data_IF_452293946848
#
_entry.id   IF_452293946848
#
_cell.length_a   1.000
_cell.length_b   1.000
_cell.length_c   1.000
_cell.angle_alpha   90.00
_cell.angle_beta   90.00
_cell.angle_gamma   90.00
#
_symmetry.space_group_name_H-M   'P 1'
#
loop_
_entity.id
_entity.type
_entity.pdbx_description
1 polymer ?
#
# COMPACT_ATOMS: atom_id res chain seq x y z
N UNK A 1 -9.72 -15.91 -12.73
CA UNK A 1 -11.10 -15.57 -12.13
C UNK A 1 -10.74 -13.91 -13.28
N UNK A 2 -11.53 -13.69 -13.96
CA UNK A 2 -12.06 -12.60 -14.85
C UNK A 2 -12.46 -11.05 -13.70
N UNK A 3 -11.39 -10.19 -13.86
CA UNK A 3 -11.55 -9.15 -13.40
C UNK A 3 -12.36 -7.98 -14.35
N UNK A 4 -13.44 -7.60 -14.14
CA UNK A 4 -14.60 -6.89 -14.50
C UNK A 4 -13.79 -5.40 -14.24
N UNK A 5 -14.32 -5.00 -12.65
CA UNK A 5 -14.21 -3.83 -12.29
C UNK A 5 -13.44 -3.98 -11.34
N UNK A 6 -12.05 -3.01 -10.89
CA UNK A 6 -11.28 -2.62 -9.70
C UNK A 6 -11.42 -0.94 -9.19
N UNK A 7 -11.19 -1.12 -8.55
CA UNK A 7 -10.97 0.01 -7.64
C UNK A 7 -9.69 -0.28 -6.78
N UNK A 8 -8.84 1.51 -7.26
CA UNK A 8 -7.49 1.09 -6.62
C UNK A 8 -7.36 2.26 -6.36
N UNK A 9 -6.47 2.59 -4.74
CA UNK A 9 -6.90 3.96 -3.95
C UNK A 9 -5.16 4.60 -4.72
N UNK A 10 -4.48 5.49 -4.51
CA UNK A 10 -3.24 6.37 -5.75
C UNK A 10 -2.93 5.60 -6.79
N UNK A 11 -3.88 6.03 -7.31
CA UNK A 11 -3.99 5.31 -8.96
C UNK A 11 -3.59 6.21 -9.98
N UNK A 12 -3.28 7.23 -9.72
CA UNK A 12 -2.63 8.59 -10.38
C UNK A 12 -1.13 8.50 -10.51
N UNK A 13 -0.48 7.82 -9.47
CA UNK A 13 1.10 8.33 -9.67
C UNK A 13 1.88 6.55 -9.02
N UNK A 14 3.05 6.65 -9.52
CA UNK A 14 3.54 5.60 -8.61
C UNK A 14 3.69 3.90 -8.85
N UNK A 15 3.20 3.24 -8.10
CA UNK A 15 2.86 1.81 -8.12
C UNK A 15 1.13 1.55 -8.38
N UNK A 16 0.48 2.56 -7.75
CA UNK A 16 -1.05 2.59 -8.15
C UNK A 16 -0.78 2.86 -9.62
N UNK A 17 -0.71 3.90 -10.48
CA UNK A 17 -0.79 4.01 -11.79
C UNK A 17 -0.24 2.91 -12.34
N UNK A 18 0.86 2.42 -11.91
CA UNK A 18 1.20 0.86 -12.64
C UNK A 18 0.39 0.32 -12.23
N UNK A 19 -0.41 -0.56 -11.72
CA UNK A 19 -1.70 -1.49 -11.38
C UNK A 19 -2.65 -0.92 -12.51
N UNK A 20 -3.09 0.58 -12.21
CA UNK A 20 -4.27 0.68 -13.35
C UNK A 20 -3.94 0.07 -15.24
N UNK A 21 -2.69 0.42 -14.79
CA UNK A 21 -2.56 0.37 -16.49
C UNK A 21 -1.99 -1.24 -16.76
N UNK A 22 -1.56 -1.91 -16.06
CA UNK A 22 -2.05 -3.59 -15.97
C UNK A 22 -3.06 -4.24 -15.90
N UNK A 23 -4.16 -3.39 -15.38
CA UNK A 23 -5.67 -3.90 -15.16
C UNK A 23 -6.22 -3.36 -16.66
N UNK A 24 -5.74 -2.22 -16.86
CA UNK A 24 -6.74 -1.73 -18.50
C UNK A 24 -5.86 -2.26 -19.71
N UNK A 25 -4.47 -2.91 -19.78
CA UNK A 25 -4.61 -3.57 -20.76
C UNK A 25 -5.09 -4.92 -20.80
N UNK A 26 -5.92 -5.20 -19.89
CA UNK A 26 -6.39 -6.71 -19.85
C UNK A 26 -8.19 -6.51 -19.92
N UNK A 27 -8.68 -5.54 -20.28
CA UNK A 27 -9.90 -4.96 -20.33
C UNK A 27 -10.62 -4.94 -19.20
N UNK A 28 -9.68 -4.37 -18.04
CA UNK A 28 -10.81 -4.36 -16.71
C UNK A 28 -11.23 -3.14 -16.65
N UNK A 29 -12.38 -2.44 -16.49
CA UNK A 29 -12.67 -1.05 -15.89
C UNK A 29 -12.49 -0.39 -14.68
N UNK A 30 -11.13 0.49 -14.74
CA UNK A 30 -10.66 0.80 -13.45
C UNK A 30 -11.02 1.89 -12.53
N UNK A 31 -11.25 2.03 -11.77
CA UNK A 31 -11.65 3.20 -10.84
C UNK A 31 -11.02 3.45 -9.67
N UNK A 32 -9.46 4.56 -10.03
CA UNK A 32 -8.42 5.25 -9.41
C UNK A 32 -9.05 6.63 -8.77
N UNK A 33 -8.88 6.18 -7.29
CA UNK A 33 -9.04 7.06 -5.89
C UNK A 33 -7.55 7.58 -5.83
N UNK A 34 -8.20 9.09 -6.16
CA UNK A 34 -7.17 10.01 -5.69
C UNK A 34 -7.37 11.53 -5.16
N UNK A 35 -6.27 11.83 -4.00
CA UNK A 35 -6.39 13.49 -4.47
C UNK A 35 -6.26 14.33 -5.49
N UNK A 36 -5.70 13.99 -6.18
CA UNK A 36 -5.38 15.01 -7.45
C UNK A 36 -5.58 14.30 -9.17
N UNK A 37 -6.77 13.92 -9.22
CA UNK A 37 -7.26 12.67 -10.39
C UNK A 37 -6.95 13.65 -11.84
N UNK A 38 -7.46 14.91 -11.80
CA UNK A 38 -6.37 15.82 -12.92
C UNK A 38 -5.06 15.74 -13.68
N UNK A 39 -4.47 15.07 -12.82
CA UNK A 39 -2.68 14.92 -13.17
C UNK A 39 -2.69 13.72 -14.07
N UNK A 40 -3.68 13.02 -14.40
CA UNK A 40 -4.21 11.87 -15.39
C UNK A 40 -5.21 12.28 -16.30
N UNK A 41 -4.72 11.82 -17.54
CA UNK A 41 -6.01 12.25 -18.49
C UNK A 41 -6.95 11.44 -18.69
N UNK A 42 -8.53 11.62 -18.94
CA UNK A 42 -9.04 10.58 -18.91
C UNK A 42 -8.59 9.25 -20.20
N UNK A 43 -9.24 8.30 -19.92
CA UNK A 43 -9.26 7.00 -20.97
C UNK A 43 -10.52 6.40 -20.48
N UNK A 44 -10.45 5.63 -22.05
CA UNK A 44 -11.58 4.71 -21.63
C UNK A 44 -11.40 3.46 -21.23
N UNK A 45 -12.46 3.30 -20.21
CA UNK A 45 -12.98 2.02 -19.13
C UNK A 45 -11.50 2.79 -18.02
N UNK A 46 -11.14 3.85 -17.99
CA UNK A 46 -10.36 4.68 -16.63
C UNK A 46 -11.13 5.83 -16.11
N UNK A 47 -11.89 5.76 -14.93
CA UNK A 47 -12.43 6.51 -14.23
C UNK A 47 -11.36 7.18 -13.13
N UNK A 48 -11.13 8.26 -13.45
CA UNK A 48 -10.71 9.21 -12.12
C UNK A 48 -11.33 9.58 -11.11
N UNK A 49 -11.59 9.36 -9.88
CA UNK A 49 -12.57 9.70 -9.00
C UNK A 49 -11.55 10.58 -7.36
N UNK A 50 -12.37 11.63 -7.25
CA UNK A 50 -11.27 12.73 -5.93
C UNK A 50 -12.09 12.37 -5.06
N UNK A 51 -10.73 12.05 -4.11
CA UNK A 51 -11.25 11.25 -2.66
C UNK A 51 -9.87 11.95 -2.09
N UNK A 52 -9.94 12.50 -0.41
CA UNK A 52 -8.80 12.70 0.19
C UNK A 52 -9.35 11.49 1.21
N UNK A 53 -8.17 10.26 1.62
CA UNK A 53 -8.05 9.31 2.24
C UNK A 53 -8.12 9.75 3.74
N UNK A 54 -7.54 11.04 4.01
CA UNK A 54 -7.23 11.26 5.20
C UNK A 54 -8.97 11.83 5.70
N UNK A 55 -9.83 11.81 5.03
CA UNK A 55 -11.26 12.33 5.42
C UNK A 55 -12.00 10.75 5.27
N UNK A 56 -12.06 10.42 6.71
CA UNK A 56 -12.78 9.30 6.88
C UNK A 56 -14.48 9.45 6.95
N UNK A 57 -14.77 10.76 6.73
CA UNK A 57 -15.93 10.83 6.51
C UNK A 57 -16.52 10.64 4.80
N UNK A 58 -16.02 11.32 4.26
CA UNK A 58 -15.84 11.50 2.89
C UNK A 58 -15.37 9.70 2.17
N UNK A 59 -14.97 8.97 3.08
CA UNK A 59 -14.13 7.76 2.64
C UNK A 59 -15.53 6.56 3.17
N UNK A 60 -16.07 7.29 3.94
CA UNK A 60 -17.74 6.61 4.18
C UNK A 60 -18.88 6.79 2.87
N UNK A 61 -18.73 7.65 2.74
CA UNK A 61 -20.09 8.28 1.47
C UNK A 61 -19.90 7.81 0.81
N UNK A 62 -17.99 7.74 -0.23
CA UNK A 62 -18.05 7.13 -0.87
C UNK A 62 -18.27 5.95 -0.98
N UNK A 63 -17.72 5.37 -0.19
CA UNK A 63 -18.21 3.25 -0.34
C UNK A 63 -19.18 3.75 -0.67
N UNK A 64 -20.38 3.68 0.04
CA UNK A 64 -22.00 3.85 -0.41
C UNK A 64 -22.51 4.34 -1.58
N UNK A 65 -21.79 5.21 -1.94
CA UNK A 65 -22.49 5.99 -3.03
C UNK A 65 -21.80 5.41 -4.12
N UNK A 66 -20.75 4.96 -4.20
CA UNK A 66 -19.78 3.73 -5.09
C UNK A 66 -20.69 2.59 -5.55
N UNK A 67 -21.11 1.70 -4.70
CA UNK A 67 -22.12 0.63 -4.50
C UNK A 67 -23.22 0.85 -5.06
N UNK A 68 -23.76 1.96 -4.61
CA UNK A 68 -25.05 2.53 -5.52
C UNK A 68 -25.07 3.12 -7.00
N UNK A 69 -24.30 3.62 -7.17
CA UNK A 69 -23.96 3.94 -8.50
C UNK A 69 -23.22 2.99 -9.93
N UNK A 70 -21.57 2.47 -8.89
CA UNK A 70 -20.93 1.20 -10.00
C UNK A 70 -21.50 -0.21 -9.70
N UNK A 71 -22.36 -0.04 -8.51
CA UNK A 71 -22.59 -1.89 -8.23
C UNK A 71 -20.91 -2.40 -7.62
N UNK A 72 -21.02 -3.71 -7.12
CA UNK A 72 -20.11 -4.41 -6.83
C UNK A 72 -18.74 -4.34 -7.18
N UNK A 73 -17.40 -4.22 -7.12
CA UNK A 73 -15.94 -4.37 -7.80
C UNK A 73 -15.79 -5.58 -7.97
N UNK A 74 -15.23 -6.36 -8.71
CA UNK A 74 -14.30 -7.77 -8.21
C UNK A 74 -13.21 -7.62 -7.72
N UNK A 75 -12.60 -6.13 -7.79
CA UNK A 75 -11.26 -6.17 -7.04
C UNK A 75 -11.26 -5.18 -6.31
N UNK A 76 -10.60 -4.84 -5.30
CA UNK A 76 -10.46 -3.58 -4.09
C UNK A 76 -8.78 -3.78 -4.22
N UNK A 77 -7.93 -2.53 -5.09
CA UNK A 77 -6.69 -2.72 -4.17
C UNK A 77 -6.30 -1.47 -3.26
N UNK A 78 -6.08 -1.48 -2.25
CA UNK A 78 -5.43 -0.22 -0.99
C UNK A 78 -4.28 -0.02 -1.08
N UNK A 79 -3.56 0.57 -2.02
CA UNK A 79 -2.27 0.84 -2.70
C UNK A 79 -2.23 2.22 -1.61
N UNK A 80 -3.15 3.10 -1.80
CA UNK A 80 -2.31 4.35 -1.55
C UNK A 80 -1.23 4.56 -0.13
N UNK A 81 -0.81 5.26 0.04
CA UNK A 81 -0.26 5.36 1.32
C UNK A 81 0.82 6.46 0.76
N UNK A 82 2.05 7.16 2.18
CA UNK A 82 3.17 7.88 2.28
C UNK A 82 3.79 7.39 3.69
N UNK A 83 5.17 7.86 3.49
CA UNK A 83 5.49 7.86 4.55
C UNK A 83 6.25 9.40 5.12
N UNK A 84 5.87 9.84 6.21
CA UNK A 84 6.58 10.53 6.72
C UNK A 84 8.02 10.66 7.36
N UNK A 85 9.10 11.47 7.07
CA UNK A 85 10.40 11.16 7.22
C UNK A 85 10.96 12.33 9.14
N UNK A 86 10.64 12.07 10.04
CA UNK A 86 10.99 13.14 10.99
C UNK A 86 11.72 12.58 12.34
N UNK A 87 12.26 13.39 12.61
CA UNK A 87 12.92 13.31 14.61
C UNK A 87 11.27 13.15 15.18
N UNK A 88 11.06 12.07 16.36
CA UNK A 88 10.06 12.09 16.94
C UNK A 88 9.57 12.74 17.34
N UNK A 89 10.63 13.82 18.35
CA UNK A 89 10.43 14.83 18.67
C UNK A 89 9.77 15.99 18.10
N UNK A 90 9.95 15.95 16.82
CA UNK A 90 9.41 16.57 15.80
C UNK A 90 8.68 16.66 14.62
N UNK A 91 7.88 15.56 15.01
CA UNK A 91 7.00 15.07 14.29
C UNK A 91 5.47 15.79 14.22
N UNK A 92 5.04 16.22 13.20
CA UNK A 92 3.72 17.22 13.39
C UNK A 92 2.48 15.85 13.68
N UNK A 93 1.73 16.81 15.14
CA UNK A 93 0.60 16.21 15.30
C UNK A 93 -0.35 15.98 14.59
N UNK A 94 -0.67 17.12 13.48
CA UNK A 94 -1.60 16.67 12.41
C UNK A 94 -1.74 15.87 11.16
N UNK A 95 0.33 15.34 11.11
CA UNK A 95 0.38 14.54 10.24
C UNK A 95 0.58 13.14 10.94
N UNK A 96 0.50 12.41 12.66
CA UNK A 96 0.14 11.55 12.70
C UNK A 96 -1.64 10.61 13.01
N UNK A 97 -2.42 11.83 12.64
CA UNK A 97 -3.47 11.07 12.69
C UNK A 97 -3.69 11.16 11.29
N UNK A 98 -3.43 11.94 10.59
CA UNK A 98 -3.22 11.63 8.87
C UNK A 98 -3.00 10.19 8.17
N UNK A 99 -1.82 10.07 8.59
CA UNK A 99 -0.73 8.96 8.21
C UNK A 99 -1.89 7.73 8.57
N UNK A 100 -2.62 7.95 9.86
CA UNK A 100 -2.96 6.48 10.30
C UNK A 100 -4.38 6.29 9.44
N UNK A 101 -4.92 7.45 9.05
CA UNK A 101 -6.46 7.74 8.29
C UNK A 101 -5.82 6.76 6.60
N UNK A 102 -4.76 7.18 6.27
CA UNK A 102 -4.31 6.87 4.82
C UNK A 102 -3.95 5.93 4.71
N UNK A 103 -3.19 5.18 5.77
CA UNK A 103 -2.33 3.71 6.22
C UNK A 103 -2.76 2.59 6.49
N UNK A 104 -4.29 3.11 7.50
CA UNK A 104 -5.16 1.72 8.04
C UNK A 104 -6.95 2.17 8.14
N UNK A 105 -6.78 3.27 8.12
CA UNK A 105 -8.27 3.39 8.63
C UNK A 105 -8.92 3.71 7.15
N UNK A 106 -8.93 4.09 6.69
CA UNK A 106 -9.82 4.28 5.41
C UNK A 106 -9.62 3.11 4.53
N UNK A 107 -8.25 2.10 4.57
CA UNK A 107 -8.42 0.90 3.67
C UNK A 107 -9.46 0.12 4.70
N UNK A 108 -9.44 0.05 5.78
CA UNK A 108 -10.24 -0.96 6.77
C UNK A 108 -12.10 -0.06 6.22
N UNK A 109 -11.88 0.84 6.52
CA UNK A 109 -13.67 1.59 5.71
C UNK A 109 -13.84 0.79 4.94
N UNK A 110 -13.42 1.03 3.42
CA UNK A 110 -13.41 0.97 2.17
C UNK A 110 -13.37 -0.87 2.36
N UNK A 111 -12.83 -1.50 2.96
CA UNK A 111 -12.86 -3.12 3.12
C UNK A 111 -14.36 -3.36 3.64
N UNK A 112 -14.62 -2.43 4.75
CA UNK A 112 -16.07 -2.78 5.58
C UNK A 112 -17.36 -2.47 4.36
N UNK A 113 -17.14 -1.57 3.40
CA UNK A 113 -18.07 -1.46 2.48
C UNK A 113 -18.11 -2.20 1.45
N UNK A 114 -17.00 -2.90 0.76
CA UNK A 114 -17.01 -3.69 0.16
C UNK A 114 -17.13 -5.28 -0.20
N UNK A 115 -16.17 -6.06 1.05
CA UNK A 115 -15.85 -7.49 1.34
C UNK A 115 -17.62 -7.98 1.60
N UNK A 116 -18.77 -7.21 2.07
CA UNK A 116 -19.91 -8.28 2.26
C UNK A 116 -20.41 -7.81 0.72
N UNK A 117 -20.27 -7.36 0.23
CA UNK A 117 -20.96 -7.25 -1.23
C UNK A 117 -19.99 -8.04 -2.24
N UNK A 118 -18.93 -8.33 -2.38
CA UNK A 118 -18.11 -9.29 -2.88
C UNK A 118 -18.23 -10.46 -3.02
N UNK A 119 -18.63 -10.58 -1.08
CA UNK A 119 -19.23 -12.10 -0.71
C UNK A 119 -20.29 -13.01 -1.08
N UNK A 120 -21.08 -11.54 -1.61
CA UNK A 120 -22.59 -12.19 -1.41
C UNK A 120 -22.92 -11.95 -3.09
N UNK A 121 -21.87 -11.57 -3.65
CA UNK A 121 -21.98 -12.08 -5.27
C UNK A 121 -21.44 -13.32 -5.75
N UNK A 122 -20.52 -13.67 -4.62
CA UNK A 122 -19.81 -15.14 -4.65
C UNK A 122 -18.03 -15.18 -5.35
N UNK A 123 -17.70 -13.63 -5.40
CA UNK A 123 -16.46 -13.80 -5.68
C UNK A 123 -15.85 -12.07 -5.21
N UNK A 124 -14.37 -12.14 -5.27
CA UNK A 124 -13.60 -10.83 -5.08
C UNK A 124 -12.42 -11.24 -4.52
N UNK A 125 -11.67 -10.12 -4.98
CA UNK A 125 -10.60 -9.98 -4.26
C UNK A 125 -10.08 -8.90 -3.54
N UNK A 126 -9.47 -8.49 -2.27
CA UNK A 126 -9.03 -7.50 -1.30
C UNK A 126 -7.42 -7.79 -1.07
N UNK A 127 -6.93 -6.84 -2.39
CA UNK A 127 -5.30 -6.49 -2.17
C UNK A 127 -5.09 -4.98 -1.12
N UNK A 128 -4.55 -5.54 -0.23
CA UNK A 128 -4.01 -4.59 0.74
C UNK A 128 -2.66 -4.42 0.41
N UNK A 129 -1.79 -3.36 0.02
CA UNK A 129 -0.58 -3.23 -0.09
C UNK A 129 0.40 -2.40 1.03
N UNK A 130 0.75 -3.46 2.12
CA UNK A 130 1.26 -3.29 3.21
C UNK A 130 3.30 -3.36 2.77
N UNK A 131 3.87 -3.18 3.88
CA UNK A 131 4.98 -3.06 2.85
C UNK A 131 6.12 -4.59 3.77
N UNK A 132 7.27 -4.82 3.54
CA UNK A 132 8.35 -5.23 4.19
C UNK A 132 9.06 -4.51 5.53
N UNK A 133 8.60 -3.39 5.92
CA UNK A 133 8.71 -2.65 7.21
C UNK A 133 7.62 -3.20 7.92
N UNK A 134 6.93 -4.09 7.69
CA UNK A 134 6.57 -4.61 8.50
C UNK A 134 7.59 -5.89 9.31
N UNK A 135 8.20 -6.17 8.55
CA UNK A 135 8.99 -7.17 9.33
C UNK A 135 10.93 -6.44 9.78
N UNK A 136 10.77 -5.42 9.05
CA UNK A 136 12.19 -4.55 9.00
C UNK A 136 12.01 -3.02 8.84
N UNK A 137 11.49 -2.74 10.35
CA UNK A 137 10.97 -1.40 10.35
C UNK A 137 12.13 -0.42 10.09
N UNK A 138 11.52 0.90 9.65
CA UNK A 138 12.53 1.91 8.55
C UNK A 138 12.96 3.03 9.87
N UNK A 139 13.75 3.44 10.15
CA UNK A 139 14.03 4.59 11.10
C UNK A 139 13.47 5.87 10.46
N UNK A 140 12.73 6.67 11.29
CA UNK A 140 12.69 7.80 10.91
C UNK A 140 11.00 8.29 10.78
N UNK A 141 10.86 6.95 10.14
CA UNK A 141 9.29 6.59 9.95
C UNK A 141 7.73 5.52 10.77
N UNK A 142 8.24 6.04 12.46
CA UNK A 142 7.26 5.20 13.66
C UNK A 142 6.03 4.65 12.94
N UNK A 143 5.58 5.84 12.19
CA UNK A 143 3.58 5.89 12.28
C UNK A 143 3.80 5.08 10.67
N UNK A 144 4.26 4.73 9.56
CA UNK A 144 4.57 4.10 8.28
C UNK A 144 5.15 2.71 9.07
N UNK A 145 5.61 2.07 9.37
CA UNK A 145 5.74 1.14 10.01
C UNK A 145 4.65 0.39 10.79
N UNK A 146 4.32 1.40 11.36
CA UNK A 146 2.73 1.22 12.37
C UNK A 146 1.79 0.78 11.75
N UNK A 147 1.42 1.84 10.37
CA UNK A 147 0.44 1.67 9.99
C UNK A 147 0.14 0.57 8.72
N UNK A 148 1.57 0.35 8.19
CA UNK A 148 1.77 -0.66 7.48
C UNK A 148 1.65 -2.22 8.04
N UNK A 149 1.97 -2.53 9.42
CA UNK A 149 1.59 -3.23 10.28
C UNK A 149 0.40 -3.81 10.55
N UNK A 150 -0.12 -2.83 11.05
CA UNK A 150 -1.41 -2.60 11.36
C UNK A 150 -2.42 -3.06 10.54
N UNK A 151 -2.35 -2.97 8.96
CA UNK A 151 -2.62 -3.09 7.44
C UNK A 151 -2.77 -4.75 7.51
N UNK A 152 -1.63 -5.13 7.39
CA UNK A 152 -1.21 -6.39 7.71
C UNK A 152 -1.59 -7.10 8.47
N UNK A 153 -1.88 -7.08 9.61
CA UNK A 153 -2.28 -7.85 10.95
C UNK A 153 -3.88 -8.29 10.60
N UNK A 154 -4.67 -6.78 10.74
CA UNK A 154 -5.63 -6.76 9.76
C UNK A 154 -6.37 -7.47 8.38
N UNK A 155 -5.66 -8.06 7.79
CA UNK A 155 -5.78 -8.50 6.77
C UNK A 155 -5.37 -10.04 6.81
N UNK A 156 -4.85 -10.28 7.61
CA UNK A 156 -4.75 -11.55 8.41
C UNK A 156 -5.51 -11.85 9.07
N UNK A 157 -6.33 -11.39 9.94
CA UNK A 157 -7.75 -11.91 10.47
C UNK A 157 -8.95 -11.74 9.54
N UNK A 158 -8.70 -10.74 8.48
CA UNK A 158 -9.63 -11.27 7.44
C UNK A 158 -9.63 -12.36 6.05
N UNK A 159 -8.34 -13.03 6.38
CA UNK A 159 -8.17 -14.10 6.07
C UNK A 159 -9.12 -15.07 6.91
N UNK A 160 -8.82 -15.17 8.47
CA UNK A 160 -8.98 -16.43 9.29
C UNK A 160 -10.69 -16.13 9.35
N UNK A 161 -11.07 -15.26 9.00
CA UNK A 161 -12.94 -15.12 8.99
C UNK A 161 -13.55 -15.89 7.56
N UNK A 162 -12.54 -15.34 6.84
CA UNK A 162 -13.16 -15.59 5.30
C UNK A 162 -12.98 -17.12 4.49
N UNK A 163 -13.09 -17.93 4.53
CA UNK A 163 -12.63 -19.37 3.68
C UNK A 163 -13.34 -19.35 2.54
N UNK A 164 -13.96 -18.17 1.88
CA UNK A 164 -15.27 -18.48 0.86
C UNK A 164 -14.22 -18.14 -0.24
N UNK A 165 -15.51 -17.04 -1.20
CA UNK A 165 -15.62 -17.05 -2.26
C UNK A 165 -14.36 -15.51 -2.48
N UNK A 166 -14.37 -15.08 -1.32
CA UNK A 166 -13.64 -13.64 -0.92
C UNK A 166 -12.23 -14.03 -0.73
N UNK A 167 -10.92 -13.58 -1.74
CA UNK A 167 -9.87 -13.47 -1.60
C UNK A 167 -9.18 -12.35 -0.75
N UNK A 168 -8.77 -12.63 -0.02
CA UNK A 168 -7.42 -11.29 1.07
C UNK A 168 -6.28 -11.61 0.61
N UNK A 169 -5.29 -10.66 0.04
CA UNK A 169 -4.05 -10.78 -0.02
C UNK A 169 -3.58 -9.61 0.76
N UNK A 170 -2.72 -9.87 1.71
CA UNK A 170 -1.61 -9.16 2.43
C UNK A 170 -0.63 -9.26 1.45
N UNK A 171 -0.07 -7.76 0.45
CA UNK A 171 0.51 -7.86 -0.33
C UNK A 171 1.71 -6.94 0.28
N UNK A 172 3.22 -7.40 1.01
CA UNK A 172 4.29 -7.14 1.49
C UNK A 172 5.54 -7.15 0.58
N UNK A 173 4.92 -5.49 0.43
CA UNK A 173 5.91 -4.93 -1.50
C UNK A 173 7.20 -4.47 -0.23
N UNK A 174 8.46 -4.65 -0.77
CA UNK A 174 9.53 -4.26 -0.55
C UNK A 174 9.94 -2.63 -1.13
N UNK A 175 11.02 -2.34 -1.58
CA UNK A 175 11.83 -1.16 -2.43
C UNK A 175 11.37 -0.99 -3.69
N UNK A 176 10.46 0.14 -3.99
CA UNK A 176 10.37 0.38 -5.41
C UNK A 176 10.56 1.47 -5.63
N UNK A 177 11.18 1.64 -7.18
CA UNK A 177 11.61 3.17 -7.71
C UNK A 177 10.36 4.01 -8.19
N UNK A 178 10.22 4.71 -7.28
CA UNK A 178 9.17 5.54 -7.85
C UNK A 178 9.07 7.20 -7.28
N UNK A 179 8.50 7.86 -7.54
CA UNK A 179 8.78 9.67 -6.63
C UNK A 179 7.95 9.51 -5.14
N UNK A 180 8.05 8.01 -5.11
CA UNK A 180 7.08 8.31 -3.06
C UNK A 180 7.79 8.81 -1.96
N UNK A 181 9.00 8.84 -2.22
CA UNK A 181 10.08 10.09 -0.99
C UNK A 181 10.35 11.30 -1.51
N UNK A 182 9.71 11.33 -2.89
CA UNK A 182 9.88 13.39 -3.71
C UNK A 182 8.81 13.99 -2.80
N UNK A 183 7.96 13.08 -2.65
CA UNK A 183 6.52 13.98 -2.13
C UNK A 183 6.80 13.28 -0.58
N UNK A 184 6.94 12.81 0.39
CA UNK A 184 7.08 12.61 1.38
C UNK A 184 6.92 14.22 2.23
N UNK A 185 6.08 13.78 3.52
CA UNK A 185 6.36 15.15 4.08
C UNK A 185 7.81 14.88 4.95
N UNK A 186 8.77 15.72 5.08
CA UNK A 186 9.80 15.41 5.93
C UNK A 186 10.52 16.68 6.29
N UNK A 187 10.99 17.00 7.53
CA UNK A 187 12.06 17.52 8.19
C UNK A 187 13.01 18.00 7.26
N UNK A 188 12.91 19.22 7.15
CA UNK A 188 13.87 19.90 6.09
C UNK A 188 15.02 20.52 6.43
N UNK A 189 16.42 20.80 6.48
CA UNK A 189 17.50 21.59 6.60
C UNK A 189 17.86 22.30 7.84
N UNK A 190 17.05 22.54 9.25
CA UNK A 190 17.64 23.41 9.96
C UNK A 190 18.26 22.42 11.10
N UNK A 191 17.81 21.33 11.76
CA UNK A 191 17.66 20.60 12.52
C UNK A 191 18.02 18.93 12.55
N UNK A 192 17.85 19.01 11.33
CA UNK A 192 18.68 16.82 11.42
C UNK A 192 19.46 16.88 12.16
N UNK A 193 19.54 15.80 12.79
CA UNK A 193 20.85 15.06 13.11
C UNK A 193 21.90 14.34 12.09
N UNK A 194 23.34 13.71 11.98
CA UNK A 194 23.88 13.63 11.15
C UNK A 194 23.55 12.12 10.90
N UNK A 195 22.70 11.57 11.63
CA UNK A 195 22.26 10.07 11.68
C UNK A 195 21.18 10.09 10.91
N UNK A 196 20.28 10.84 11.20
CA UNK A 196 18.75 11.32 10.38
C UNK A 196 19.42 11.57 9.13
N UNK A 197 20.24 12.30 8.54
CA UNK A 197 20.83 12.69 6.83
C UNK A 197 21.52 11.31 6.18
N UNK A 198 22.00 10.24 7.43
CA UNK A 198 22.50 9.30 6.74
C UNK A 198 21.79 7.95 6.58
N UNK A 199 20.55 8.04 7.23
CA UNK A 199 19.58 7.17 7.28
C UNK A 199 18.43 7.21 5.98
N UNK A 200 18.34 8.95 5.73
CA UNK A 200 17.90 9.28 4.65
C UNK A 200 18.67 8.69 2.88
N UNK A 201 19.84 8.75 3.26
CA UNK A 201 20.50 8.48 1.96
C UNK A 201 20.19 7.21 1.56
N UNK A 202 20.75 6.60 2.82
CA UNK A 202 20.82 5.06 2.75
C UNK A 202 19.04 4.92 2.06
N UNK A 203 18.09 4.92 2.43
CA UNK A 203 16.89 4.83 2.16
C UNK A 203 16.71 5.21 0.35
N UNK A 204 16.93 6.48 0.09
CA UNK A 204 17.22 6.82 -1.28
C UNK A 204 17.93 6.04 -2.52
N UNK A 205 19.11 5.70 -1.84
CA UNK A 205 20.05 4.30 -2.76
C UNK A 205 19.39 3.62 -2.63
N UNK A 206 18.92 3.07 -1.94
CA UNK A 206 18.07 1.22 -2.28
C UNK A 206 16.58 1.73 -3.04
N UNK A 207 16.26 2.81 -2.77
CA UNK A 207 15.27 3.07 -3.72
C UNK A 207 15.22 3.45 -5.35
N UNK A 208 16.32 3.95 -5.66
CA UNK A 208 17.35 4.14 -7.03
C UNK A 208 17.42 2.72 -7.12
N UNK A 209 17.97 2.09 -6.78
CA UNK A 209 18.73 1.14 -7.13
C UNK A 209 17.26 -0.34 -7.62
N UNK A 210 16.39 0.14 -6.95
CA UNK A 210 14.57 -0.94 -7.17
C UNK A 210 14.42 -1.04 -8.10
N UNK A 211 13.64 -2.24 -7.69
CA UNK A 211 12.88 -2.39 -9.31
C UNK A 211 11.51 -1.20 -9.25
N UNK A 212 11.45 -1.53 -10.96
CA UNK A 212 10.12 -0.39 -11.66
C UNK A 212 8.78 -0.69 -10.79
N UNK A 213 7.97 0.71 -10.84
CA UNK A 213 6.71 0.36 -10.43
C UNK A 213 5.57 -0.58 -11.18
N UNK A 214 6.03 -0.61 -12.39
CA UNK A 214 5.28 -1.58 -13.60
C UNK A 214 5.88 -3.33 -13.14
N UNK A 215 7.08 -3.26 -12.95
CA UNK A 215 7.52 -4.32 -11.89
C UNK A 215 6.38 -4.72 -10.97
N UNK A 216 6.71 -4.00 -10.03
CA UNK A 216 6.18 -4.79 -8.90
C UNK A 216 4.17 -4.56 -9.33
N UNK A 217 3.35 -3.96 -9.93
CA UNK A 217 2.28 -4.04 -10.57
C UNK A 217 1.91 -5.63 -11.34
N UNK A 218 3.06 -5.96 -12.12
CA UNK A 218 2.96 -7.17 -12.47
C UNK A 218 2.66 -8.33 -11.58
N UNK A 219 3.53 -8.43 -10.14
CA UNK A 219 3.95 -8.98 -9.25
C UNK A 219 2.18 -8.96 -8.48
N UNK A 220 2.29 -7.95 -8.29
CA UNK A 220 0.53 -7.60 -7.80
C UNK A 220 -0.50 -8.49 -8.42
N UNK A 221 -0.71 -8.26 -9.49
CA UNK A 221 -1.73 -8.94 -10.85
C UNK A 221 -1.23 -10.47 -10.66
N UNK A 222 -0.17 -10.83 -10.84
CA UNK A 222 0.19 -12.00 -10.65
C UNK A 222 -0.27 -13.00 -9.50
N UNK A 223 -0.43 -12.75 -7.82
CA UNK A 223 -0.64 -12.71 -7.32
C UNK A 223 -2.40 -12.93 -7.15
N UNK A 224 -3.12 -11.62 -7.59
CA UNK A 224 -4.40 -12.12 -7.67
C UNK A 224 -4.96 -13.01 -8.51
N UNK A 225 -4.30 -13.17 -9.93
CA UNK A 225 -4.30 -14.36 -10.77
C UNK A 225 -4.42 -15.75 -10.02
N UNK A 226 -3.62 -16.08 -9.24
CA UNK A 226 -3.63 -17.26 -8.23
C UNK A 226 -4.63 -17.51 -7.40
N UNK A 227 -5.65 -16.51 -7.19
CA UNK A 227 -7.11 -16.74 -6.48
C UNK A 227 -7.03 -17.30 -5.39
N UNK A 228 -6.01 -17.40 -4.61
CA UNK A 228 -6.07 -17.38 -2.95
C UNK A 228 -5.43 -16.29 -2.04
N UNK A 229 -6.46 -17.01 -0.60
CA UNK A 229 -5.60 -15.56 0.21
C UNK A 229 -4.51 -15.86 0.33
N UNK A 230 -4.01 -15.14 0.88
CA UNK A 230 -2.44 -15.11 1.72
C UNK A 230 -1.21 -14.03 1.75
N UNK A 231 -0.31 -14.05 2.59
CA UNK A 231 0.68 -12.69 2.46
C UNK A 231 1.51 -12.63 1.67
N UNK A 232 2.23 -12.37 0.67
CA UNK A 232 2.87 -12.12 -0.37
C UNK A 232 3.59 -11.31 0.12
N UNK A 233 4.94 -11.68 -0.55
CA UNK A 233 6.48 -10.45 -0.54
C UNK A 233 6.31 -10.58 -1.88
N UNK A 234 6.81 -8.89 -2.24
CA UNK A 234 7.34 -8.53 -3.61
C UNK A 234 8.28 -7.42 -3.76
N UNK A 235 8.57 -7.29 -4.68
CA UNK A 235 10.02 -6.54 -5.14
C UNK A 235 10.94 -7.22 -5.64
N UNK A 236 12.48 -6.75 -5.34
CA UNK A 236 13.29 -7.63 -5.91
C UNK A 236 13.38 -8.77 -5.32
N UNK A 237 14.46 -9.21 -5.83
CA UNK A 237 14.70 -11.54 -5.13
C UNK A 237 15.04 -11.56 -3.99
N UNK A 238 16.29 -10.57 -3.15
CA UNK A 238 16.17 -10.79 -2.04
C UNK A 238 15.18 -10.19 -1.22
N UNK A 239 14.87 -8.79 -1.65
CA UNK A 239 13.32 -8.77 -0.46
C UNK A 239 12.38 -9.46 -1.01
N UNK A 240 12.06 -10.73 -2.12
CA UNK A 240 10.60 -10.93 -1.79
C UNK A 240 10.77 -12.51 -1.89
N UNK A 241 12.36 -13.05 -1.35
CA UNK A 241 12.55 -14.09 -1.39
C UNK A 241 13.32 -14.53 -0.10
N UNK A 242 14.54 -14.02 0.42
CA UNK A 242 15.71 -14.01 1.23
C UNK A 242 15.14 -13.49 2.45
N UNK A 243 15.02 -11.90 2.63
CA UNK A 243 14.84 -11.49 3.62
C UNK A 243 13.33 -11.83 4.76
N UNK A 244 12.28 -12.14 3.86
CA UNK A 244 11.64 -12.96 5.22
C UNK A 244 11.84 -14.25 5.58
N UNK A 245 13.12 -14.75 4.63
CA UNK A 245 13.75 -16.44 5.75
C UNK A 245 14.16 -15.91 6.78
N UNK A 246 15.09 -14.84 6.42
CA UNK A 246 16.05 -14.28 7.31
C UNK A 246 15.60 -14.15 8.47
N UNK A 247 14.12 -13.29 8.24
CA UNK A 247 13.79 -12.71 9.37
C UNK A 247 12.84 -14.03 10.29
N UNK A 248 12.61 -14.94 9.80
CA UNK A 248 12.37 -16.15 10.67
C UNK A 248 13.57 -17.09 11.72
N UNK A 249 14.62 -17.14 11.35
CA UNK A 249 15.86 -16.95 12.35
C UNK A 249 16.67 -16.16 12.80
N UNK A 250 16.65 -15.06 12.62
CA UNK A 250 17.30 -14.03 13.31
C UNK A 250 16.57 -13.11 14.72
N UNK A 251 17.22 -13.99 15.77
CA UNK A 251 16.46 -12.61 17.09
C UNK A 251 16.42 -11.49 16.98
N UNK A 252 15.04 -11.20 17.55
CA UNK A 252 14.88 -9.63 17.68
C UNK A 252 16.29 -8.98 17.70
N UNK A 253 16.96 -8.97 19.01
CA UNK A 253 17.99 -8.04 19.39
C UNK A 253 18.77 -8.40 18.05
N UNK A 254 19.40 -9.23 17.31
CA UNK A 254 19.84 -9.29 16.37
C UNK A 254 19.55 -8.68 15.22
N UNK A 255 17.98 -8.65 14.81
CA UNK A 255 17.36 -7.84 13.97
C UNK A 255 17.92 -6.34 13.94
N UNK A 256 17.54 -5.55 15.64
CA UNK A 256 17.68 -4.51 15.69
C UNK A 256 19.25 -3.68 15.69
N UNK A 257 20.52 -4.76 15.90
CA UNK A 257 21.85 -4.53 15.51
C UNK A 257 21.91 -4.62 14.34
N UNK A 258 21.27 -5.20 12.99
CA UNK A 258 21.58 -5.16 12.15
C UNK A 258 20.87 -3.82 11.29
N UNK A 259 19.76 -3.60 11.75
CA UNK A 259 19.25 -2.20 11.15
C UNK A 259 19.96 -0.94 11.60
N UNK A 260 20.61 -1.13 12.90
CA UNK A 260 21.27 0.01 13.58
C UNK A 260 22.67 -0.10 12.33
N UNK A 261 23.10 -1.04 12.11
CA UNK A 261 24.32 -0.53 11.16
C UNK A 261 24.29 -0.85 10.23
N UNK A 262 22.97 -0.72 9.71
CA UNK A 262 22.72 -0.57 8.03
C UNK A 262 22.40 0.81 8.15
N UNK A 263 21.47 1.76 8.86
CA UNK A 263 21.29 2.73 8.71
C UNK A 263 22.52 4.06 9.12
N UNK A 264 23.36 3.36 10.33
CA UNK A 264 24.55 4.11 10.71
C UNK A 264 24.91 5.03 9.55
#
# INVERSE_FOLDING_TARGET
MKIKKAIVTGGTSGIGLAICEELLSRGTEVYSISRNPEKIKPRENFHLLKLDLSDLGAVSDFGSSFLKEYGTPDLLVNNAGYGAFYEWKEFPDDEIQRQINVLLSSPIILCKFFAPKMELQGKGTIVNISSLATLYPLPYMPLYNAGKSALSSFTQSMMLEHSGSLKWIDFRLGDIRTSFNESAPKQIEKSQSESMNRAWLQIEKQLNESPSAKFAARQIYQSIKKNKSGTIFGGGFFQAKLAPLFYRFLPFLGLIKVLKFRYR
#
